data_IF_320642833650
#
_entry.id   IF_320642833650
#
_cell.length_a   1.000
_cell.length_b   1.000
_cell.length_c   1.000
_cell.angle_alpha   90.00
_cell.angle_beta   90.00
_cell.angle_gamma   90.00
#
_symmetry.space_group_name_H-M   'P 1'
#
loop_
_entity.id
_entity.type
_entity.pdbx_description
1 polymer ?
#
# COMPACT_ATOMS: atom_id res chain seq x y z
N UNK A 1 -43.62 29.72 -2.24
CA UNK A 1 -42.52 28.43 -1.43
C UNK A 1 -41.69 28.37 -2.67
N UNK A 2 -41.83 28.55 -4.04
CA UNK A 2 -40.42 28.26 -4.85
C UNK A 2 -39.55 29.01 -5.10
N UNK A 3 -39.52 30.47 -4.78
CA UNK A 3 -38.83 30.92 -4.79
C UNK A 3 -37.87 31.22 -3.61
N UNK A 4 -38.33 30.65 -2.58
CA UNK A 4 -37.37 29.97 -1.36
C UNK A 4 -36.94 28.95 -1.52
N UNK A 5 -36.96 27.80 -2.03
CA UNK A 5 -36.16 26.92 -2.81
C UNK A 5 -35.04 26.70 -3.16
N UNK A 6 -35.69 28.25 -4.42
CA UNK A 6 -34.31 28.34 -5.14
C UNK A 6 -33.25 28.83 -4.50
N UNK A 7 -33.48 29.83 -3.73
CA UNK A 7 -32.48 30.12 -2.92
C UNK A 7 -31.92 29.87 -1.65
N UNK A 8 -33.03 29.02 -1.18
CA UNK A 8 -32.38 27.98 -0.29
C UNK A 8 -31.11 27.00 -1.28
N UNK A 9 -31.58 26.75 -2.18
CA UNK A 9 -30.76 25.59 -3.39
C UNK A 9 -29.26 26.10 -3.64
N UNK A 10 -29.35 27.23 -4.21
CA UNK A 10 -28.55 28.35 -4.77
C UNK A 10 -27.11 28.86 -3.18
N UNK A 11 -28.03 29.11 -1.72
CA UNK A 11 -26.91 29.55 -1.31
C UNK A 11 -26.14 27.80 -0.80
N UNK A 12 -26.75 26.66 -0.66
CA UNK A 12 -25.92 25.18 -0.29
C UNK A 12 -25.33 25.25 -1.24
N UNK A 13 -25.43 25.31 -2.92
CA UNK A 13 -24.17 25.04 -3.61
C UNK A 13 -22.57 26.31 -3.40
N UNK A 14 -23.42 27.63 -3.36
CA UNK A 14 -22.75 28.49 -2.77
C UNK A 14 -21.38 27.73 -1.76
N UNK A 15 -21.89 26.88 -0.71
CA UNK A 15 -21.08 26.67 0.58
C UNK A 15 -20.53 25.79 0.55
N UNK A 16 -20.54 24.65 -0.79
CA UNK A 16 -19.65 23.32 -1.07
C UNK A 16 -18.24 23.90 -1.07
N UNK A 17 -17.12 23.37 -0.41
CA UNK A 17 -16.16 23.60 -0.58
C UNK A 17 -15.57 22.70 -1.43
N UNK A 18 -14.99 22.34 -2.53
CA UNK A 18 -14.85 21.24 -2.64
C UNK A 18 -13.04 21.20 -2.53
N UNK A 19 -13.01 19.55 -1.67
CA UNK A 19 -11.25 19.42 -1.58
C UNK A 19 -10.62 18.51 -3.06
N UNK A 20 -10.01 19.42 -3.00
CA UNK A 20 -9.41 18.20 -4.00
C UNK A 20 -7.91 17.40 -3.37
N UNK A 21 -7.19 16.12 -3.65
CA UNK A 21 -5.99 16.06 -3.32
C UNK A 21 -4.99 17.07 -3.79
N UNK A 22 -4.31 17.50 -3.10
CA UNK A 22 -3.02 17.71 -3.52
C UNK A 22 -2.19 17.47 -4.76
N UNK A 23 -1.50 17.62 -5.61
CA UNK A 23 -0.36 17.28 -6.02
C UNK A 23 0.73 16.85 -5.33
N UNK A 24 1.17 15.01 -5.07
CA UNK A 24 1.80 14.85 -4.14
C UNK A 24 3.31 15.20 -4.71
N UNK A 25 4.26 15.98 -4.62
CA UNK A 25 5.69 15.86 -5.24
C UNK A 25 6.07 14.60 -5.01
N UNK A 26 6.76 14.32 -6.63
CA UNK A 26 7.82 12.95 -6.64
C UNK A 26 8.15 12.55 -5.04
N UNK A 27 8.62 11.80 -5.14
CA UNK A 27 9.98 11.17 -4.66
C UNK A 27 11.37 11.76 -4.87
N UNK A 28 12.46 12.13 -4.06
CA UNK A 28 13.40 12.90 -4.29
C UNK A 28 14.13 11.50 -5.80
N UNK A 29 14.54 11.87 -6.34
CA UNK A 29 15.10 11.21 -7.45
C UNK A 29 16.35 9.97 -7.03
N UNK A 30 16.37 8.81 -7.45
CA UNK A 30 17.03 7.82 -6.96
C UNK A 30 16.45 7.27 -5.44
N UNK A 31 14.86 7.54 -4.96
CA UNK A 31 14.62 7.06 -4.00
C UNK A 31 14.46 5.39 -4.00
N UNK A 32 14.41 5.33 -5.19
CA UNK A 32 13.42 4.03 -5.85
C UNK A 32 14.39 3.12 -6.73
N UNK A 33 16.10 3.46 -6.65
CA UNK A 33 17.01 2.94 -7.26
C UNK A 33 17.55 1.93 -5.99
N UNK A 34 18.64 1.52 -6.06
CA UNK A 34 19.13 0.21 -5.49
C UNK A 34 20.20 1.08 -4.63
N UNK A 35 20.73 1.01 -3.86
CA UNK A 35 21.86 0.97 -2.73
C UNK A 35 23.06 0.29 -2.17
N UNK A 36 23.98 0.54 -2.95
CA UNK A 36 24.84 -0.34 -2.02
C UNK A 36 25.39 -0.06 -1.01
N UNK A 37 26.34 -1.24 -0.18
CA UNK A 37 26.51 -0.62 1.28
C UNK A 37 25.55 -0.10 2.16
N UNK A 38 24.29 -0.43 1.74
CA UNK A 38 23.37 -0.59 3.10
C UNK A 38 22.88 -2.28 3.54
N UNK A 39 22.27 -1.88 4.78
CA UNK A 39 21.59 -3.28 5.24
C UNK A 39 19.90 -2.91 4.37
N UNK A 40 19.79 -4.71 4.02
CA UNK A 40 18.54 -4.82 2.97
C UNK A 40 17.47 -5.59 3.74
N UNK A 41 16.33 -4.98 3.59
CA UNK A 41 14.96 -6.34 4.15
C UNK A 41 15.02 -7.17 3.56
N UNK A 42 14.02 -8.28 3.95
CA UNK A 42 13.59 -9.28 3.42
C UNK A 42 12.70 -9.52 2.61
N UNK A 43 12.15 -10.28 1.84
CA UNK A 43 10.69 -10.58 1.10
C UNK A 43 10.48 -12.15 1.04
N UNK A 44 9.79 -12.23 1.83
CA UNK A 44 9.01 -13.58 2.21
C UNK A 44 7.05 -13.59 1.51
N UNK A 45 6.93 -15.02 0.52
CA UNK A 45 5.77 -15.27 0.43
C UNK A 45 4.81 -16.01 1.49
N UNK A 46 4.21 -15.67 1.97
CA UNK A 46 3.64 -16.29 3.22
C UNK A 46 2.11 -16.87 2.22
N UNK A 47 1.76 -18.20 2.81
CA UNK A 47 0.11 -18.70 2.57
C UNK A 47 -0.59 -18.69 4.06
N UNK A 48 -1.77 -18.36 3.62
CA UNK A 48 -3.00 -18.88 4.72
C UNK A 48 -4.11 -18.92 4.49
N UNK A 49 -5.23 -19.83 5.51
CA UNK A 49 -5.97 -20.36 4.93
C UNK A 49 -7.47 -18.91 5.04
N UNK A 50 -7.97 -18.25 4.31
CA UNK A 50 -9.03 -17.42 4.67
C UNK A 50 -10.42 -18.00 4.75
N UNK A 51 -10.86 -17.65 6.30
CA UNK A 51 -12.21 -18.26 6.22
C UNK A 51 -13.13 -17.48 6.17
N UNK A 52 -12.98 -16.26 5.28
CA UNK A 52 -14.09 -15.34 4.85
C UNK A 52 -14.38 -15.58 3.30
N UNK A 53 -13.37 -15.96 2.57
CA UNK A 53 -13.79 -16.46 0.69
C UNK A 53 -13.28 -18.11 0.83
N UNK A 54 -13.17 -19.18 2.06
CA UNK A 54 -12.79 -20.49 2.03
C UNK A 54 -11.86 -20.66 0.88
N UNK A 55 -11.01 -20.12 0.68
CA UNK A 55 -9.41 -20.30 -0.04
C UNK A 55 -8.05 -20.40 0.55
N UNK A 56 -7.23 -20.94 0.18
CA UNK A 56 -5.93 -20.89 0.64
C UNK A 56 -5.38 -19.39 -0.29
N UNK A 57 -5.06 -17.84 0.62
CA UNK A 57 -4.26 -17.01 0.32
C UNK A 57 -2.98 -16.68 0.03
N UNK A 58 -2.17 -15.46 -0.47
CA UNK A 58 -0.83 -15.33 -0.93
C UNK A 58 -1.12 -14.05 -0.47
N UNK A 59 0.51 -13.56 0.30
CA UNK A 59 0.40 -11.83 0.61
C UNK A 59 2.44 -11.90 0.51
N UNK A 60 3.06 -11.21 -0.24
CA UNK A 60 4.09 -11.14 0.27
C UNK A 60 4.31 -10.35 1.71
N UNK A 61 5.07 -9.94 2.15
CA UNK A 61 5.94 -9.55 3.56
C UNK A 61 7.51 -9.40 3.62
N UNK A 62 7.50 -8.11 3.63
CA UNK A 62 8.45 -7.53 3.73
C UNK A 62 9.00 -7.41 5.42
N UNK A 63 9.69 -7.65 5.79
CA UNK A 63 10.81 -7.42 7.24
C UNK A 63 11.92 -6.55 6.93
N UNK A 64 12.03 -6.19 8.20
CA UNK A 64 13.07 -4.91 8.18
C UNK A 64 14.96 -5.45 8.33
N UNK A 65 15.36 -4.62 7.90
CA UNK A 65 17.00 -4.88 8.05
C UNK A 65 16.85 -5.67 9.77
N UNK A 66 17.78 -6.38 9.88
CA UNK A 66 17.64 -6.94 11.50
C UNK A 66 16.51 -6.99 11.90
N UNK A 67 15.52 -7.83 11.24
CA UNK A 67 14.43 -8.48 11.88
C UNK A 67 14.78 -9.73 12.99
N UNK A 68 13.86 -9.42 13.74
CA UNK A 68 14.12 -10.61 15.15
C UNK A 68 12.54 -10.90 15.69
N UNK A 69 11.98 -12.50 15.36
CA UNK A 69 10.40 -12.82 15.99
C UNK A 69 10.60 -12.43 17.55
N UNK A 70 11.79 -11.64 18.22
CA UNK A 70 11.63 -11.66 19.10
C UNK A 70 11.09 -10.21 19.98
N UNK A 71 11.05 -9.26 18.85
CA UNK A 71 10.78 -8.00 18.68
C UNK A 71 9.44 -7.82 18.34
N UNK A 72 8.69 -6.76 18.72
CA UNK A 72 7.54 -6.60 17.85
C UNK A 72 7.80 -5.23 17.05
N UNK A 73 7.06 -5.19 16.04
CA UNK A 73 7.04 -4.30 15.18
C UNK A 73 5.75 -3.52 14.59
N UNK A 74 5.81 -2.32 14.58
CA UNK A 74 4.42 -1.46 13.37
C UNK A 74 4.17 -2.52 12.32
N UNK A 75 2.48 -2.47 11.49
CA UNK A 75 2.66 -2.86 10.28
C UNK A 75 2.10 -2.17 9.73
N UNK A 76 2.36 -2.20 7.86
CA UNK A 76 1.73 -1.18 7.48
C UNK A 76 1.30 -2.69 6.25
N UNK A 77 -0.20 -2.91 5.96
CA UNK A 77 -1.02 -2.81 4.55
C UNK A 77 -0.73 -2.31 3.41
N UNK A 78 -0.38 -2.88 2.35
CA UNK A 78 -0.04 -2.04 1.22
C UNK A 78 -0.66 -2.27 0.27
N UNK A 79 -1.77 -2.22 0.06
CA UNK A 79 -2.64 -2.45 -0.99
C UNK A 79 -2.56 -1.95 -2.61
N UNK A 80 -3.13 -3.42 -3.79
CA UNK A 80 -2.64 -2.65 -4.72
C UNK A 80 -4.01 -2.25 -5.27
N UNK A 81 -3.87 -1.82 -6.97
CA UNK A 81 -5.07 -0.80 -7.21
C UNK A 81 -5.95 -2.11 -8.00
N UNK A 82 -7.18 -1.51 -8.62
CA UNK A 82 -7.88 -2.62 -9.31
C UNK A 82 -6.74 -2.97 -10.35
N UNK A 83 -7.29 -4.84 -11.26
CA UNK A 83 -6.28 -4.77 -11.69
C UNK A 83 -4.60 -6.33 -11.19
N UNK A 84 -4.68 -5.81 -9.80
CA UNK A 84 -3.20 -5.91 -9.62
C UNK A 84 -3.42 -7.65 -8.49
N UNK A 85 -2.65 -8.07 -8.38
CA UNK A 85 -2.16 -8.89 -6.99
C UNK A 85 -1.67 -8.68 -5.82
N UNK A 86 -0.87 -9.97 -5.34
CA UNK A 86 0.03 -9.34 -4.31
C UNK A 86 1.65 -9.08 -4.78
N UNK A 87 2.03 -9.31 -6.00
CA UNK A 87 2.92 -8.72 -6.62
C UNK A 87 3.21 -7.70 -7.10
N UNK A 88 2.24 -6.58 -7.25
CA UNK A 88 1.71 -5.65 -8.28
C UNK A 88 2.90 -4.42 -7.71
N UNK A 89 3.18 -4.16 -6.71
CA UNK A 89 3.98 -3.34 -5.87
C UNK A 89 5.42 -3.75 -5.94
N UNK A 90 5.82 -5.36 -5.98
CA UNK A 90 6.88 -5.42 -6.02
C UNK A 90 7.24 -5.53 -7.84
N UNK A 91 6.42 -5.83 -8.40
CA UNK A 91 6.41 -5.71 -9.96
C UNK A 91 6.74 -4.24 -10.55
N UNK A 92 5.93 -2.86 -9.67
CA UNK A 92 5.58 -1.82 -11.02
C UNK A 92 6.29 -0.69 -9.57
N UNK A 93 6.77 -0.97 -8.29
CA UNK A 93 6.95 0.02 -7.47
C UNK A 93 7.96 -0.17 -6.88
N UNK A 94 9.07 -1.15 -6.48
CA UNK A 94 9.56 -1.39 -5.81
C UNK A 94 10.06 -1.38 -4.39
N UNK A 95 8.82 -1.27 -3.83
CA UNK A 95 8.59 -1.27 -1.90
C UNK A 95 9.73 -1.66 -1.32
N UNK A 96 10.14 -2.50 -1.64
CA UNK A 96 11.84 -2.94 -0.60
C UNK A 96 13.18 -1.88 -0.85
N UNK A 97 12.99 -1.67 -1.88
CA UNK A 97 14.34 -0.54 -2.39
C UNK A 97 13.68 0.85 -1.45
N UNK A 98 12.61 1.24 -1.06
CA UNK A 98 12.51 2.49 -1.34
C UNK A 98 12.28 2.20 0.11
N UNK A 99 11.96 0.94 1.31
CA UNK A 99 11.91 1.03 2.66
C UNK A 99 13.52 1.11 2.98
N UNK A 100 14.09 0.08 2.61
CA UNK A 100 15.73 -0.12 2.52
C UNK A 100 16.36 1.41 2.76
N UNK A 101 16.05 2.25 1.83
CA UNK A 101 16.64 3.43 1.60
C UNK A 101 16.04 4.72 2.20
N UNK A 102 14.71 4.24 3.48
CA UNK A 102 14.20 4.95 4.41
C UNK A 102 15.00 4.77 5.59
N UNK A 103 15.24 3.68 5.89
CA UNK A 103 15.93 2.70 7.03
C UNK A 103 17.11 3.27 6.60
N UNK A 104 18.00 3.30 5.67
CA UNK A 104 19.28 4.03 5.94
C UNK A 104 19.30 5.24 6.29
N UNK A 105 18.82 6.06 6.31
CA UNK A 105 18.31 7.58 6.05
C UNK A 105 17.76 7.46 7.51
N UNK A 106 17.37 6.77 8.18
CA UNK A 106 17.04 7.23 9.41
C UNK A 106 15.28 7.42 9.53
N UNK A 107 14.75 7.83 8.62
CA UNK A 107 13.43 8.72 7.87
C UNK A 107 12.01 7.99 8.26
N UNK A 108 11.88 6.68 8.81
CA UNK A 108 10.93 5.37 8.84
C UNK A 108 11.73 4.46 10.26
N UNK A 109 10.53 3.97 11.44
CA UNK A 109 10.78 3.35 12.45
C UNK A 109 10.86 1.52 11.46
N UNK A 110 11.59 0.44 12.16
CA UNK A 110 11.91 -0.80 11.49
C UNK A 110 10.27 -1.35 11.63
N UNK A 111 9.25 -1.72 9.96
CA UNK A 111 8.26 -2.02 10.62
C UNK A 111 7.98 -3.06 9.60
N UNK A 112 6.91 -4.16 9.80
CA UNK A 112 6.44 -5.33 8.56
C UNK A 112 6.04 -4.52 7.69
N UNK A 113 5.80 -4.79 6.35
CA UNK A 113 5.04 -4.66 5.28
C UNK A 113 4.61 -5.60 4.53
N UNK A 114 3.30 -5.95 4.63
CA UNK A 114 2.16 -6.89 4.41
C UNK A 114 1.90 -6.64 2.99
N UNK A 115 1.94 -7.14 1.56
CA UNK A 115 1.36 -6.84 0.48
C UNK A 115 0.16 -7.90 0.12
N UNK A 116 -0.66 -7.92 0.77
CA UNK A 116 -1.59 -8.92 0.30
C UNK A 116 -2.52 -9.02 -0.90
N UNK A 117 -3.02 -9.68 -1.73
CA UNK A 117 -3.94 -9.72 -3.20
C UNK A 117 -5.32 -9.21 -2.47
N UNK A 118 -5.74 -8.28 -2.81
CA UNK A 118 -6.82 -7.57 -2.34
C UNK A 118 -7.95 -8.16 -3.10
N UNK A 119 -8.10 -9.01 -3.73
CA UNK A 119 -9.23 -9.74 -4.43
C UNK A 119 -9.34 -10.48 -3.79
N UNK A 120 -11.07 -10.47 -2.77
CA UNK A 120 -11.63 -11.00 -2.22
C UNK A 120 -12.39 -12.53 -2.67
N UNK A 121 -12.17 -12.87 -3.49
CA UNK A 121 -12.83 -14.22 -4.05
C UNK A 121 -12.45 -15.56 -3.83
N UNK A 122 -13.10 -16.62 -4.12
CA UNK A 122 -12.94 -18.22 -4.08
C UNK A 122 -12.22 -18.81 -4.56
N UNK A 123 -12.73 -18.21 -5.96
CA UNK A 123 -11.85 -18.99 -6.90
C UNK A 123 -11.06 -17.62 -7.22
N UNK A 124 -9.55 -17.76 -7.54
CA UNK A 124 -8.42 -16.83 -8.63
C UNK A 124 -9.37 -17.49 -10.10
N UNK A 125 -10.37 -16.47 -10.46
CA UNK A 125 -10.34 -16.45 -11.82
C UNK A 125 -8.68 -15.57 -12.31
N UNK A 126 -7.91 -16.82 -12.42
CA UNK A 126 -6.67 -16.56 -13.48
C UNK A 126 -7.20 -15.95 -14.81
N UNK A 127 -7.14 -14.79 -14.67
CA UNK A 127 -7.37 -13.79 -15.99
C UNK A 127 -5.71 -14.37 -16.42
N UNK A 128 -5.77 -15.01 -18.09
CA UNK A 128 -4.13 -15.04 -18.29
C UNK A 128 -3.90 -13.80 -18.62
N UNK A 129 -2.55 -13.63 -17.95
CA UNK A 129 -1.66 -12.98 -17.70
C UNK A 129 -0.97 -12.64 -19.67
#
# INVERSE_FOLDING_TARGET
MKPLLFALAMTFLAVSTVYSQEIVKPGSPGSDVPREGIAHGQIDTITYKSKTVDTIRRALVYTPPCYSKRNKYPELYLLHGIGGDEKEWLNGGNPHVILDNLYAQGKIAPMIVVMPNGRAMSHPLALPK
#
